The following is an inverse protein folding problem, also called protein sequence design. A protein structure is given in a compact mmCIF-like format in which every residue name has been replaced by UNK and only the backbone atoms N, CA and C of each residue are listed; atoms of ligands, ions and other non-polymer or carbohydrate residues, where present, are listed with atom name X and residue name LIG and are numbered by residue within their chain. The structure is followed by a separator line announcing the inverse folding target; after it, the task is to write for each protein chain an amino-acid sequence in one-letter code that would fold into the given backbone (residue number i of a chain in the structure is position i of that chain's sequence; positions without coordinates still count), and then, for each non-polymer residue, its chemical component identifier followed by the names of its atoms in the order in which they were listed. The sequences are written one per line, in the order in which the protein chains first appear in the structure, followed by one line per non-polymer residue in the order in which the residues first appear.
data_IF_722443197100
#
_entry.id   IF_722443197100
#
_cell.length_a   1.000
_cell.length_b   1.000
_cell.length_c   1.000
_cell.angle_alpha   90.00
_cell.angle_beta   90.00
_cell.angle_gamma   90.00
#
_symmetry.space_group_name_H-M   'P 1'
#
loop_
_entity.id
_entity.type
_entity.pdbx_description
1 polymer ?
#
# COMPACT_ATOMS: atom_id res chain seq x y z
N UNK A 1 -7.98 -4.50 -4.40
CA UNK A 1 -7.81 -3.81 -4.10
C UNK A 1 -7.03 -2.65 -5.02
N UNK A 2 -6.56 -3.02 -6.32
CA UNK A 2 -6.12 -2.50 -6.89
C UNK A 2 -7.48 -1.23 -7.57
N UNK A 3 -8.76 -1.94 -7.57
CA UNK A 3 -9.82 -1.31 -8.06
C UNK A 3 -10.41 -0.12 -6.71
N UNK A 4 -9.54 0.00 -5.82
CA UNK A 4 -10.46 0.95 -5.13
C UNK A 4 -9.37 2.17 -5.27
N UNK A 5 -8.35 2.54 -6.21
CA UNK A 5 -7.56 3.38 -6.57
C UNK A 5 -7.63 3.63 -7.87
N UNK A 6 -8.56 4.73 -7.90
CA UNK A 6 -9.06 5.35 -9.49
C UNK A 6 -8.02 6.39 -10.14
N UNK A 7 -7.97 6.13 -11.24
CA UNK A 7 -6.74 7.24 -12.02
C UNK A 7 -7.70 8.24 -13.06
N UNK A 8 -7.93 9.06 -12.64
CA UNK A 8 -8.33 10.63 -13.44
C UNK A 8 -6.82 11.25 -14.02
N UNK A 9 -7.23 11.55 -15.23
CA UNK A 9 -6.57 12.22 -16.34
C UNK A 9 -7.01 13.71 -15.88
N UNK A 10 -5.64 14.47 -15.70
CA UNK A 10 -6.17 16.02 -15.89
C UNK A 10 -6.18 16.36 -17.08
N UNK A 11 -6.42 17.75 -17.32
CA UNK A 11 -6.35 18.44 -19.04
C UNK A 11 -5.22 18.33 -19.54
N UNK A 12 -4.13 18.66 -18.95
CA UNK A 12 -2.62 18.51 -18.32
C UNK A 12 -2.51 16.79 -19.39
N UNK A 13 -2.34 16.12 -18.98
CA UNK A 13 -2.75 15.04 -19.22
C UNK A 13 -1.75 13.92 -18.04
N UNK A 14 -1.91 15.01 -17.16
CA UNK A 14 -1.24 13.99 -15.75
C UNK A 14 -2.46 13.51 -14.94
N UNK A 15 -1.57 12.23 -14.80
CA UNK A 15 -2.92 10.95 -14.24
C UNK A 15 -3.14 11.36 -12.65
N UNK A 16 -3.69 11.51 -12.00
CA UNK A 16 -3.97 11.71 -10.19
C UNK A 16 -4.70 10.41 -9.73
N UNK A 17 -3.96 9.58 -8.78
CA UNK A 17 -4.37 8.71 -8.23
C UNK A 17 -5.48 9.29 -7.05
N UNK A 18 -6.75 8.78 -6.93
CA UNK A 18 -7.43 8.97 -5.61
C UNK A 18 -7.93 7.31 -5.28
N UNK A 19 -8.05 7.45 -4.05
CA UNK A 19 -8.52 6.54 -2.69
C UNK A 19 -9.90 6.74 -3.14
N UNK A 20 -10.65 5.52 -3.19
CA UNK A 20 -11.79 5.43 -3.55
C UNK A 20 -12.66 4.34 -2.41
N UNK A 21 -13.93 4.36 -2.33
CA UNK A 21 -14.04 3.17 -0.77
C UNK A 21 -13.66 3.60 0.33
N UNK A 22 -14.32 4.27 1.33
CA UNK A 22 -14.02 4.01 3.18
C UNK A 22 -15.29 3.20 3.33
N UNK A 23 -15.84 2.27 2.71
CA UNK A 23 -17.01 1.71 3.73
C UNK A 23 -16.32 0.75 5.02
N UNK A 24 -15.44 0.54 4.71
CA UNK A 24 -14.18 -0.43 5.55
C UNK A 24 -13.70 0.26 6.51
N UNK A 25 -13.35 1.97 6.53
CA UNK A 25 -12.32 2.79 7.31
C UNK A 25 -12.90 2.53 8.84
N UNK A 26 -11.96 3.12 9.63
CA UNK A 26 -12.05 3.41 11.21
C UNK A 26 -11.19 4.16 11.18
N UNK A 27 -11.54 4.97 12.64
CA UNK A 27 -11.10 6.28 12.93
C UNK A 27 -9.64 5.31 13.88
N UNK A 28 -8.83 5.81 14.15
CA UNK A 28 -7.45 5.07 14.97
C UNK A 28 -7.57 5.02 16.20
N UNK A 29 -8.53 6.25 16.69
CA UNK A 29 -8.75 5.97 17.92
C UNK A 29 -9.99 4.74 18.20
N UNK A 30 -10.58 4.20 17.62
CA UNK A 30 -11.99 3.06 17.60
C UNK A 30 -11.26 2.06 16.43
N UNK A 31 -10.75 1.35 16.38
CA UNK A 31 -9.94 0.69 15.32
C UNK A 31 -11.01 -0.43 15.78
N UNK A 32 -11.44 -1.19 14.13
CA UNK A 32 -12.49 -2.43 13.86
C UNK A 32 -11.64 -3.95 13.63
N UNK A 33 -12.46 -4.62 14.40
CA UNK A 33 -11.77 -5.76 13.71
C UNK A 33 -12.65 -5.96 12.39
N UNK A 34 -12.11 -7.10 11.22
CA UNK A 34 -12.67 -7.34 10.35
C UNK A 34 -12.64 -9.39 10.21
N UNK A 35 -13.88 -9.29 10.11
CA UNK A 35 -13.58 -11.11 9.66
C UNK A 35 -13.81 -11.09 7.93
N UNK A 36 -12.55 -11.44 7.59
CA UNK A 36 -12.40 -11.62 6.25
C UNK A 36 -12.69 -13.30 5.95
N UNK A 37 -13.51 -13.47 5.15
CA UNK A 37 -14.04 -14.78 4.42
C UNK A 37 -13.28 -15.41 3.82
N UNK A 38 -13.53 -16.45 3.83
CA UNK A 38 -12.78 -17.85 2.75
C UNK A 38 -12.89 -17.06 1.65
N UNK A 39 -11.12 -16.64 0.62
CA UNK A 39 -11.29 -16.30 -0.33
C UNK A 39 -10.62 -14.17 -0.67
N UNK A 40 -10.68 -13.78 1.19
CA UNK A 40 -9.87 -12.71 1.16
C UNK A 40 -8.53 -12.09 0.63
N UNK A 41 -9.24 -10.80 -0.66
CA UNK A 41 -7.77 -10.95 -1.05
C UNK A 41 -6.29 -11.02 -0.92
N UNK A 42 -5.11 -11.22 -1.34
CA UNK A 42 -3.67 -11.21 -0.90
C UNK A 42 -3.32 -9.76 -0.47
N UNK A 43 -4.09 -8.38 -0.56
CA UNK A 43 -3.46 -7.49 -0.58
C UNK A 43 -4.00 -7.18 1.23
N UNK A 44 -5.13 -7.75 1.79
CA UNK A 44 -5.21 -8.36 3.40
C UNK A 44 -4.33 -8.57 4.13
N UNK A 45 -3.79 -7.46 5.27
CA UNK A 45 -2.55 -7.81 5.80
C UNK A 45 -2.92 -9.45 6.96
N UNK A 46 -1.95 -10.06 6.85
CA UNK A 46 -1.83 -11.36 7.48
C UNK A 46 -2.69 -11.35 8.54
N UNK A 47 -2.92 -10.42 10.00
CA UNK A 47 -3.18 -10.45 10.98
C UNK A 47 -4.96 -9.89 10.94
N UNK A 48 -5.34 -9.61 10.14
CA UNK A 48 -6.33 -9.22 10.02
C UNK A 48 -7.38 -9.72 9.12
N UNK A 49 -7.10 -11.30 8.57
CA UNK A 49 -7.30 -12.29 8.26
C UNK A 49 -7.45 -13.37 9.40
N UNK A 50 -6.79 -13.08 10.44
CA UNK A 50 -6.91 -13.61 11.69
C UNK A 50 -7.49 -13.52 12.78
N UNK A 51 -8.29 -12.58 11.61
CA UNK A 51 -9.47 -11.82 12.93
C UNK A 51 -9.04 -10.36 13.90
N UNK A 52 -7.66 -9.51 14.02
CA UNK A 52 -7.18 -9.08 14.77
C UNK A 52 -7.35 -7.52 13.73
N UNK A 53 -7.82 -6.33 14.74
CA UNK A 53 -7.74 -5.12 14.53
C UNK A 53 -7.10 -4.75 13.67
N UNK A 54 -7.34 -3.56 12.82
CA UNK A 54 -7.32 -2.70 11.91
C UNK A 54 -6.00 -1.71 12.44
N UNK A 55 -5.11 -0.82 11.86
CA UNK A 55 -4.05 -0.66 12.35
C UNK A 55 -3.22 0.31 11.24
N UNK A 56 -3.03 1.86 11.23
CA UNK A 56 -2.02 1.72 10.13
C UNK A 56 -0.89 1.30 9.63
N UNK A 57 -0.40 0.09 10.08
CA UNK A 57 0.65 -1.09 10.09
C UNK A 57 -0.16 -1.86 8.52
N UNK A 58 -1.65 -2.40 8.79
CA UNK A 58 -2.27 -3.23 8.00
C UNK A 58 -3.02 -1.80 6.75
N UNK A 59 -3.11 -0.64 6.52
CA UNK A 59 -2.68 -0.12 5.29
C UNK A 59 -1.30 -0.14 4.68
N UNK A 60 -0.06 0.23 5.32
CA UNK A 60 1.38 -0.07 4.73
C UNK A 60 1.33 -1.22 3.89
N UNK A 61 0.71 -2.28 4.71
CA UNK A 61 0.80 -3.87 4.06
C UNK A 61 -0.12 -3.63 2.56
N UNK A 62 -1.06 -3.15 2.74
CA UNK A 62 -1.63 -3.14 1.89
C UNK A 62 -1.29 -2.38 0.62
N UNK A 63 -0.60 -1.39 0.79
CA UNK A 63 0.06 -0.16 -0.03
C UNK A 63 1.14 -1.01 -0.50
N UNK A 64 1.95 -1.75 0.05
CA UNK A 64 2.99 -2.84 0.03
C UNK A 64 2.76 -3.55 -1.30
N UNK A 65 1.59 -4.53 -1.00
CA UNK A 65 1.18 -5.48 -1.99
C UNK A 65 0.41 -4.52 -3.41
N UNK A 66 -0.05 -3.30 -3.51
CA UNK A 66 -0.25 -2.63 -4.25
C UNK A 66 0.66 -2.10 -5.47
N UNK A 67 1.63 -1.63 -4.77
CA UNK A 67 2.82 -1.33 -5.17
C UNK A 67 3.79 -2.67 -6.37
N UNK A 68 3.94 -4.09 -5.28
CA UNK A 68 4.30 -5.12 -6.02
C UNK A 68 3.10 -5.57 -7.44
N UNK A 69 2.04 -5.18 -7.15
CA UNK A 69 0.99 -5.43 -8.40
C UNK A 69 1.88 -4.50 -9.47
N UNK A 70 1.56 -3.39 -8.88
CA UNK A 70 2.55 -1.96 -10.10
C UNK A 70 3.64 -3.03 -10.90
N UNK A 71 4.71 -3.21 -9.51
CA UNK A 71 6.14 -3.40 -10.18
C UNK A 71 5.95 -5.07 -10.70
N UNK A 72 4.46 -5.44 -11.05
CA UNK A 72 4.88 -6.99 -11.83
C UNK A 72 4.40 -6.48 -13.25
N UNK A 73 3.45 -5.15 -13.38
CA UNK A 73 3.86 -4.93 -15.16
C UNK A 73 4.55 -3.93 -15.14
N UNK A 74 5.42 -3.29 -14.48
CA UNK A 74 6.10 -2.05 -14.95
C UNK A 74 7.31 -2.57 -14.13
N UNK A 75 8.37 -2.69 -15.60
CA UNK A 75 9.83 -3.11 -15.35
C UNK A 75 10.45 -2.12 -16.29
N UNK A 76 12.12 -1.92 -15.59
CA UNK A 76 12.52 -2.55 -14.51
C UNK A 76 12.07 -1.68 -13.50
N UNK A 77 12.10 -2.44 -11.95
CA UNK A 77 11.90 -2.04 -10.94
C UNK A 77 13.18 -1.40 -10.18
N UNK A 78 13.02 -0.62 -9.44
CA UNK A 78 14.66 -0.44 -8.57
C UNK A 78 14.81 -0.83 -7.47
N UNK A 79 15.93 -0.82 -7.08
CA UNK A 79 16.58 -1.72 -5.59
C UNK A 79 15.84 -0.91 -4.50
N UNK A 80 15.69 0.58 -4.70
CA UNK A 80 15.19 1.18 -4.09
C UNK A 80 13.45 0.95 -3.61
N UNK A 81 12.51 0.50 -4.62
CA UNK A 81 10.91 0.55 -4.57
C UNK A 81 11.01 -0.73 -4.78
N UNK A 82 11.65 -1.99 -4.69
CA UNK A 82 12.21 -3.34 -4.12
C UNK A 82 11.84 -3.34 -2.67
N UNK A 83 13.05 -2.50 -2.06
CA UNK A 83 13.57 -2.76 -0.27
C UNK A 83 11.82 -1.62 0.17
N UNK A 84 11.05 -0.93 -0.17
CA UNK A 84 10.22 0.27 0.21
C UNK A 84 8.79 -1.81 0.00
N UNK A 85 8.86 -2.17 -1.18
CA UNK A 85 7.92 -3.38 -0.78
C UNK A 85 8.06 -4.27 0.05
N UNK A 86 9.21 -4.88 0.04
CA UNK A 86 9.66 -5.90 0.85
C UNK A 86 9.33 -5.45 2.43
N UNK A 87 10.01 -4.35 2.61
CA UNK A 87 9.40 -3.72 4.07
C UNK A 87 8.11 -2.98 4.59
N UNK A 88 7.50 -3.03 3.51
CA UNK A 88 6.11 -3.13 4.07
C UNK A 88 4.75 -4.54 4.66
N UNK A 89 5.47 -5.14 3.20
CA UNK A 89 5.22 -6.33 3.13
C UNK A 89 5.30 -7.63 4.46
N UNK A 90 5.83 -7.04 5.33
CA UNK A 90 6.58 -7.89 6.10
C UNK A 90 5.42 -8.70 7.02
N UNK A 91 5.24 -10.01 7.26
CA UNK A 91 4.16 -10.93 8.19
C UNK A 91 3.67 -10.32 9.76
N UNK A 92 4.87 -9.78 10.16
CA UNK A 92 4.53 -9.09 11.68
C UNK A 92 4.06 -7.50 11.47
N UNK A 93 3.28 -6.66 11.89
CA UNK A 93 3.37 -5.32 12.04
C UNK A 93 4.33 -5.06 12.33
N UNK A 94 4.86 -4.80 13.22
CA UNK A 94 6.01 -4.28 14.20
C UNK A 94 6.75 -4.09 13.25
N UNK A 95 7.35 -4.91 12.35
CA UNK A 95 8.96 -5.07 11.78
C UNK A 95 8.09 -3.99 10.30
N UNK A 96 7.49 -3.53 10.09
CA UNK A 96 6.86 -2.84 9.19
C UNK A 96 7.59 -1.45 8.75
N UNK A 97 7.90 -1.13 8.26
CA UNK A 97 8.41 0.38 7.83
C UNK A 97 7.00 1.32 8.22
N UNK A 98 6.79 2.77 8.61
CA UNK A 98 5.96 3.58 9.04
C UNK A 98 5.58 4.06 7.82
N UNK A 99 4.45 4.40 7.53
CA UNK A 99 3.86 5.08 6.27
C UNK A 99 4.79 6.43 5.95
N UNK A 100 5.18 7.33 7.11
CA UNK A 100 6.34 7.96 6.86
C UNK A 100 7.51 7.56 6.14
N UNK A 101 7.93 7.04 6.90
CA UNK A 101 9.40 6.32 6.13
C UNK A 101 9.36 6.10 4.71
N UNK A 102 8.02 5.01 4.58
CA UNK A 102 7.62 4.46 2.95
C UNK A 102 7.31 5.86 2.12
N UNK A 103 7.37 7.06 2.34
CA UNK A 103 6.35 8.33 1.53
C UNK A 103 7.91 8.94 1.61
N UNK A 104 8.86 8.79 2.09
CA UNK A 104 10.55 9.98 2.33
C UNK A 104 11.00 8.65 0.98
N UNK A 105 11.24 7.10 1.38
CA UNK A 105 11.73 6.85 0.49
C UNK A 105 11.27 6.53 -0.81
N UNK A 106 10.26 6.63 -1.61
CA UNK A 106 9.11 6.79 -2.41
C UNK A 106 10.06 8.10 -3.02
N UNK A 107 9.67 9.08 -2.56
CA UNK A 107 10.12 10.49 -3.21
C UNK A 107 11.74 10.41 -3.69
N UNK A 108 12.39 9.78 -2.48
CA UNK A 108 14.04 9.77 -2.89
C UNK A 108 14.01 8.84 -3.76
N UNK A 109 13.56 7.85 -4.24
CA UNK A 109 14.06 6.85 -5.40
C UNK A 109 12.97 7.39 -6.50
N UNK A 110 11.91 8.12 -6.73
CA UNK A 110 11.40 9.04 -7.71
C UNK A 110 12.13 10.24 -8.29
N UNK A 111 12.83 10.69 -7.24
CA UNK A 111 13.89 11.53 -7.63
C UNK A 111 15.32 11.38 -8.60
N UNK A 112 15.56 10.02 -8.01
CA UNK A 112 16.87 9.44 -8.48
C UNK A 112 16.63 8.93 -9.77
N UNK A 113 15.64 8.92 -9.87
CA UNK A 113 14.87 8.31 -11.91
C UNK A 113 14.90 9.49 -12.62
N UNK A 114 14.75 10.68 -12.19
CA UNK A 114 14.52 12.04 -13.01
C UNK A 114 15.67 12.11 -13.26
N UNK A 115 17.05 12.00 -13.19
CA UNK A 115 18.16 12.54 -13.01
C UNK A 115 18.96 11.97 -14.48
N UNK A 116 18.50 11.29 -14.62
CA UNK A 116 19.15 9.81 -15.91
C UNK A 116 18.01 10.51 -16.63
#
# INVERSE_FOLDING_TARGET
MTDNVLLRRGSDQRLTAKLIDFGCASWTENPIGFNCGEGASNHIAPEVRKGKVVTTATDVYSMGRLLEDVCRVYKPVSRGLSSIIRTATKAKPNNRQSLAIMIQGLKADLTSEVRT
#
